data_IF_960955271855
#
_entry.id   IF_960955271855
#
_cell.length_a   1.000
_cell.length_b   1.000
_cell.length_c   1.000
_cell.angle_alpha   90.00
_cell.angle_beta   90.00
_cell.angle_gamma   90.00
#
_symmetry.space_group_name_H-M   'P 1'
#
loop_
_entity.id
_entity.type
_entity.pdbx_description
1 polymer ?
#
# COMPACT_ATOMS: atom_id res chain seq x y z
N UNK A 1 -8.92 -3.11 17.91
CA UNK A 1 -8.82 -1.49 17.75
C UNK A 1 -10.22 -0.90 16.44
N UNK A 2 -11.28 -0.58 17.16
CA UNK A 2 -12.81 -0.59 16.35
C UNK A 2 -12.03 1.78 15.94
N UNK A 3 -12.71 1.90 15.03
CA UNK A 3 -12.76 3.36 14.67
C UNK A 3 -13.32 4.11 15.76
N UNK A 4 -14.11 3.90 16.92
CA UNK A 4 -13.84 4.69 18.07
C UNK A 4 -13.11 5.26 18.52
N UNK A 5 -11.93 4.12 18.81
CA UNK A 5 -11.30 4.23 19.62
C UNK A 5 -10.10 4.72 19.01
N UNK A 6 -9.95 4.99 17.11
CA UNK A 6 -9.02 5.68 16.62
C UNK A 6 -9.03 7.14 16.89
N UNK A 7 -10.64 7.37 16.73
CA UNK A 7 -11.22 8.64 16.66
C UNK A 7 -11.03 9.58 17.84
N UNK A 8 -10.86 8.65 19.05
CA UNK A 8 -10.49 9.12 19.90
C UNK A 8 -9.27 9.39 20.53
N UNK A 9 -8.51 8.67 20.09
CA UNK A 9 -7.17 8.75 20.39
C UNK A 9 -6.87 9.53 19.37
N UNK A 10 -7.07 10.14 18.32
CA UNK A 10 -6.78 11.71 17.45
C UNK A 10 -7.44 12.83 18.22
N UNK A 11 -8.31 12.87 18.72
CA UNK A 11 -9.22 14.00 19.49
C UNK A 11 -8.46 14.20 20.98
N UNK A 12 -7.70 13.15 21.34
CA UNK A 12 -6.59 13.33 22.73
C UNK A 12 -5.46 13.96 22.31
N UNK A 13 -4.89 14.52 20.78
CA UNK A 13 -3.70 15.31 20.28
C UNK A 13 -2.66 14.77 21.29
N UNK A 14 -2.57 13.21 21.67
CA UNK A 14 -1.26 12.58 22.48
C UNK A 14 0.11 12.60 21.99
N UNK A 15 1.12 13.16 21.70
CA UNK A 15 1.92 13.42 21.31
C UNK A 15 2.29 11.79 21.85
N UNK A 16 2.75 10.83 21.11
CA UNK A 16 3.46 9.40 21.34
C UNK A 16 4.65 9.86 21.52
N UNK A 17 5.33 9.90 22.45
CA UNK A 17 6.69 9.53 22.37
C UNK A 17 7.55 8.33 22.29
N UNK A 18 7.80 7.72 21.52
CA UNK A 18 8.31 6.32 20.47
C UNK A 18 9.83 6.14 21.54
N UNK A 19 9.55 5.55 22.72
CA UNK A 19 10.74 5.24 23.78
C UNK A 19 11.86 4.50 23.05
N UNK A 20 10.96 3.43 22.35
CA UNK A 20 12.01 1.77 21.39
C UNK A 20 11.87 2.03 20.43
N UNK A 21 12.18 3.40 19.20
CA UNK A 21 12.63 2.95 18.27
C UNK A 21 13.05 2.19 16.86
N UNK A 22 12.35 1.03 16.26
CA UNK A 22 13.06 0.42 15.55
C UNK A 22 14.01 1.00 14.82
N UNK A 23 14.76 0.56 14.49
CA UNK A 23 16.55 1.30 13.65
C UNK A 23 17.12 0.23 13.16
N UNK A 24 18.26 0.53 12.58
CA UNK A 24 19.40 0.06 11.66
C UNK A 24 18.27 -1.47 11.16
N UNK A 25 19.28 -2.97 11.53
CA UNK A 25 19.23 -4.36 11.70
C UNK A 25 18.01 -4.79 12.28
N UNK A 26 17.00 -4.03 13.15
CA UNK A 26 16.11 -4.49 14.17
C UNK A 26 14.91 -4.52 12.59
N UNK A 27 14.44 -5.74 13.37
CA UNK A 27 13.14 -6.42 12.35
C UNK A 27 12.26 -5.69 12.22
N UNK A 28 11.77 -4.93 11.53
CA UNK A 28 10.44 -4.10 11.38
C UNK A 28 9.26 -4.96 10.71
N UNK A 29 9.13 -6.00 10.18
CA UNK A 29 8.01 -6.93 9.78
C UNK A 29 8.60 -8.91 9.03
N UNK A 30 8.14 -9.52 9.47
CA UNK A 30 8.40 -10.41 8.90
C UNK A 30 7.15 -11.46 8.15
N UNK A 31 7.67 -11.54 6.69
CA UNK A 31 6.61 -12.04 5.75
C UNK A 31 6.96 -13.51 5.25
N UNK A 32 5.93 -14.41 5.59
CA UNK A 32 6.03 -15.76 5.33
C UNK A 32 5.78 -15.91 3.63
N UNK A 33 6.52 -16.93 2.97
CA UNK A 33 6.79 -17.01 1.59
C UNK A 33 6.64 -18.93 1.74
N UNK A 34 5.74 -19.08 0.75
CA UNK A 34 5.65 -20.42 0.49
C UNK A 34 7.00 -21.32 -0.03
N UNK A 35 7.52 -21.95 1.37
CA UNK A 35 8.69 -22.62 1.02
C UNK A 35 8.97 -23.76 0.23
N UNK A 36 10.47 -23.62 -0.75
CA UNK A 36 10.31 -25.20 -1.91
C UNK A 36 10.27 -26.45 -1.10
N UNK A 37 10.26 -26.46 0.28
CA UNK A 37 10.00 -27.49 1.25
C UNK A 37 8.65 -27.95 1.98
N UNK A 38 7.78 -26.86 1.04
CA UNK A 38 6.43 -27.38 1.60
C UNK A 38 5.85 -26.67 3.04
N UNK A 39 6.96 -26.39 3.54
CA UNK A 39 7.08 -24.98 4.95
C UNK A 39 7.30 -23.52 4.77
N UNK A 40 6.35 -22.85 5.03
CA UNK A 40 6.35 -21.31 4.89
C UNK A 40 7.74 -21.34 5.74
N UNK A 41 8.53 -20.22 4.68
CA UNK A 41 10.14 -19.28 5.70
C UNK A 41 9.79 -17.98 5.72
N UNK A 42 10.09 -17.22 6.79
CA UNK A 42 9.82 -16.19 7.44
C UNK A 42 10.99 -15.60 6.97
N UNK A 43 11.24 -14.79 5.85
CA UNK A 43 11.76 -13.53 5.46
C UNK A 43 11.51 -12.19 6.37
N UNK A 44 12.51 -12.35 7.47
CA UNK A 44 12.62 -11.21 8.01
C UNK A 44 13.30 -9.71 7.44
N UNK A 45 12.59 -8.65 7.29
CA UNK A 45 12.91 -7.85 6.62
C UNK A 45 13.47 -6.28 7.70
N UNK A 46 14.79 -6.26 7.76
CA UNK A 46 15.02 -4.68 8.57
C UNK A 46 14.51 -3.73 8.72
N UNK A 47 14.57 -2.38 9.54
CA UNK A 47 14.36 -1.29 9.33
C UNK A 47 15.00 -0.60 7.93
N UNK A 48 16.53 -1.25 7.81
CA UNK A 48 17.06 -0.27 6.90
C UNK A 48 16.63 -1.47 5.61
N UNK A 49 16.78 -2.29 5.49
CA UNK A 49 16.09 -3.15 4.19
C UNK A 49 15.02 -1.94 3.54
N UNK A 50 13.89 -1.84 4.69
CA UNK A 50 12.87 -1.11 4.39
C UNK A 50 12.89 0.33 4.06
N UNK A 51 13.74 1.34 5.06
CA UNK A 51 14.65 2.78 4.42
C UNK A 51 15.00 2.66 2.78
N UNK A 52 15.74 1.50 2.64
CA UNK A 52 17.05 1.25 1.54
C UNK A 52 15.91 1.06 0.36
N UNK A 53 14.50 0.31 0.26
CA UNK A 53 13.73 0.41 -0.56
C UNK A 53 12.91 1.37 -0.63
N UNK A 54 12.22 2.09 0.32
CA UNK A 54 11.33 3.50 0.40
C UNK A 54 12.22 4.72 -0.26
N UNK A 55 13.40 4.76 -0.04
CA UNK A 55 14.15 5.53 -0.81
C UNK A 55 14.21 5.73 -2.14
N UNK A 56 14.80 3.99 -2.33
CA UNK A 56 14.79 4.20 -3.82
C UNK A 56 13.20 4.18 -4.61
N UNK A 57 12.19 4.22 -4.22
CA UNK A 57 10.85 4.69 -4.99
C UNK A 57 10.65 5.58 -4.61
N UNK A 58 10.91 6.95 -3.48
CA UNK A 58 10.91 8.23 -3.79
C UNK A 58 11.72 8.82 -4.77
N UNK A 59 12.93 8.44 -4.68
CA UNK A 59 13.99 8.96 -5.34
C UNK A 59 13.47 8.97 -6.75
N UNK A 60 12.39 7.73 -7.44
CA UNK A 60 11.91 7.79 -8.80
C UNK A 60 11.27 8.87 -9.31
N UNK A 61 11.47 9.83 -10.61
CA UNK A 61 10.54 11.01 -10.87
C UNK A 61 9.33 10.86 -11.22
N UNK A 62 8.78 9.49 -11.51
CA UNK A 62 7.29 9.91 -11.72
C UNK A 62 6.70 9.52 -10.51
N UNK A 63 7.42 8.63 -9.30
CA UNK A 63 6.87 8.38 -8.32
C UNK A 63 6.75 9.25 -7.32
N UNK A 64 7.83 10.33 -7.34
CA UNK A 64 7.85 11.81 -6.65
C UNK A 64 7.25 12.46 -7.01
N UNK A 65 6.72 13.22 -8.36
CA UNK A 65 6.03 14.35 -9.24
C UNK A 65 4.58 14.65 -8.37
N UNK A 66 4.06 13.85 -8.00
CA UNK A 66 2.64 14.25 -7.03
C UNK A 66 3.54 14.22 -5.30
N UNK A 67 3.57 15.35 -4.95
CA UNK A 67 4.02 15.79 -4.01
C UNK A 67 3.37 15.42 -2.53
N UNK A 68 2.18 14.59 -3.01
CA UNK A 68 1.30 13.66 -1.95
C UNK A 68 0.83 12.64 -2.63
N UNK A 69 1.74 11.72 -2.61
CA UNK A 69 1.13 10.74 -3.62
C UNK A 69 -0.38 9.90 -3.26
N UNK A 70 -1.04 9.88 -3.97
CA UNK A 70 -2.93 8.87 -3.93
C UNK A 70 -2.52 7.83 -4.66
N UNK A 71 -2.01 6.32 -3.96
CA UNK A 71 -2.01 5.15 -3.77
C UNK A 71 -3.61 4.42 -3.62
N UNK A 72 -3.93 3.74 -4.37
CA UNK A 72 -4.21 2.26 -3.91
C UNK A 72 -3.88 0.95 -3.50
N UNK A 73 -4.32 0.92 -1.99
CA UNK A 73 -3.94 -0.19 -0.77
C UNK A 73 -4.78 -1.29 -1.71
N UNK A 74 -4.57 -1.75 -2.43
CA UNK A 74 -5.28 -3.10 -3.36
C UNK A 74 -4.61 -4.45 -2.84
N UNK A 75 -3.12 -4.61 -2.81
CA UNK A 75 -2.73 -6.40 -2.55
C UNK A 75 -2.62 -6.02 -0.74
N UNK A 76 -3.07 -7.41 -0.31
CA UNK A 76 -3.21 -7.61 1.02
C UNK A 76 -1.44 -7.10 2.09
N UNK A 77 -1.59 -6.60 3.07
CA UNK A 77 -0.19 -6.35 3.59
C UNK A 77 0.43 -7.92 3.89
N UNK A 78 -0.36 -8.75 4.25
CA UNK A 78 0.35 -9.83 4.14
C UNK A 78 1.56 -10.41 2.98
N UNK A 79 1.24 -9.60 2.23
CA UNK A 79 1.90 -10.11 0.20
C UNK A 79 2.96 -8.75 0.13
N UNK A 80 4.24 -9.65 -0.03
CA UNK A 80 5.44 -8.23 -0.21
C UNK A 80 5.09 -7.26 -0.83
N UNK A 81 4.06 -7.28 -2.11
CA UNK A 81 3.54 -5.99 -3.10
C UNK A 81 3.51 -4.97 -2.26
N UNK A 82 2.63 -5.02 -1.38
CA UNK A 82 2.12 -4.21 -0.07
C UNK A 82 2.98 -3.28 0.35
N UNK A 83 4.58 -3.55 0.08
CA UNK A 83 5.37 -2.20 0.98
C UNK A 83 5.17 -1.36 -0.52
N UNK A 84 5.37 -1.52 -1.87
CA UNK A 84 5.28 -0.71 -2.68
C UNK A 84 4.25 0.24 -2.55
N UNK A 85 3.12 0.21 -2.12
CA UNK A 85 1.94 1.40 -2.19
C UNK A 85 2.17 1.88 -0.79
N UNK A 86 2.37 1.10 0.62
CA UNK A 86 2.56 1.97 1.80
C UNK A 86 3.38 2.77 2.36
N UNK A 87 4.29 1.52 2.03
CA UNK A 87 5.74 2.42 2.84
C UNK A 87 5.69 4.30 2.19
N UNK A 88 6.43 4.50 0.54
CA UNK A 88 6.54 5.51 -0.21
C UNK A 88 5.57 6.31 0.31
N UNK A 89 3.96 5.84 0.10
CA UNK A 89 3.10 6.72 0.48
C UNK A 89 3.03 7.57 1.72
N UNK A 90 3.28 6.78 2.77
CA UNK A 90 2.69 6.88 4.03
C UNK A 90 4.79 7.97 4.12
N UNK A 91 5.71 7.93 3.77
CA UNK A 91 7.00 8.53 4.04
C UNK A 91 7.11 10.12 3.09
N UNK A 92 5.98 9.89 2.21
CA UNK A 92 5.46 11.26 1.25
C UNK A 92 4.75 12.27 2.01
N UNK A 93 3.97 11.62 3.14
CA UNK A 93 2.51 12.44 3.57
C UNK A 93 1.81 12.07 2.86
N UNK A 94 1.60 10.92 1.77
CA UNK A 94 0.80 10.44 0.39
C UNK A 94 -1.01 10.24 1.50
N UNK A 95 -1.90 9.47 0.68
CA UNK A 95 -2.96 8.96 0.64
C UNK A 95 -3.23 7.86 0.20
N UNK A 96 -3.33 6.65 1.26
CA UNK A 96 -4.01 5.53 0.83
C UNK A 96 -5.33 5.06 0.78
N UNK A 97 -5.78 5.14 -0.53
CA UNK A 97 -7.24 4.75 -0.53
C UNK A 97 -7.36 2.89 -0.37
N UNK A 98 -8.09 2.54 0.26
CA UNK A 98 -8.69 1.02 1.10
C UNK A 98 -10.29 0.77 0.46
N UNK A 99 -10.54 -0.17 0.02
CA UNK A 99 -11.82 -1.11 -0.63
C UNK A 99 -12.32 -1.19 0.37
N UNK A 100 -13.71 -1.31 0.72
CA UNK A 100 -14.21 -2.45 1.68
C UNK A 100 -14.71 -3.88 1.18
N UNK A 101 -14.33 -4.85 1.59
CA UNK A 101 -13.93 -6.52 1.24
C UNK A 101 -15.44 -6.71 0.84
N UNK A 102 -16.69 -6.03 0.90
CA UNK A 102 -17.81 -6.21 -0.06
C UNK A 102 -17.75 -5.91 -1.43
N UNK A 103 -16.97 -4.64 -1.59
CA UNK A 103 -16.77 -4.48 -2.95
C UNK A 103 -15.93 -5.17 -3.77
N UNK A 104 -14.64 -5.39 -3.40
CA UNK A 104 -13.42 -6.32 -4.10
C UNK A 104 -14.40 -7.73 -4.05
N UNK A 105 -15.36 -8.37 -4.00
CA UNK A 105 -15.96 -9.84 -4.06
C UNK A 105 -16.96 -9.45 -5.88
N UNK A 106 -17.02 -8.64 -6.02
CA UNK A 106 -17.46 -8.20 -7.59
C UNK A 106 -16.91 -7.53 -8.09
N UNK A 107 -16.37 -7.62 -9.53
CA UNK A 107 -15.34 -7.21 -10.27
C UNK A 107 -15.94 -5.70 -10.41
N UNK A 108 -17.09 -5.99 -11.28
CA UNK A 108 -18.01 -4.61 -11.82
C UNK A 108 -17.84 -3.35 -10.90
N UNK A 109 -18.41 -3.91 -9.15
CA UNK A 109 -18.35 -2.51 -8.21
C UNK A 109 -16.84 -2.17 -8.43
N UNK A 110 -15.82 -3.52 -8.23
CA UNK A 110 -14.21 -3.43 -7.90
C UNK A 110 -13.69 -1.86 -8.99
N UNK A 111 -13.67 -2.34 -9.78
CA UNK A 111 -13.14 -1.43 -11.17
C UNK A 111 -13.83 -0.15 -11.08
N UNK A 112 -15.53 0.08 -10.81
CA UNK A 112 -16.25 1.10 -10.54
C UNK A 112 -15.34 1.44 -10.11
N UNK A 113 -15.44 1.78 -8.69
CA UNK A 113 -14.73 1.88 -7.32
C UNK A 113 -13.36 2.57 -7.29
N UNK A 114 -12.46 2.03 -7.89
CA UNK A 114 -10.89 2.22 -8.20
C UNK A 114 -10.94 3.46 -9.23
N UNK A 115 -11.54 3.15 -10.22
CA UNK A 115 -11.38 4.33 -11.42
C UNK A 115 -12.86 5.58 -11.21
N UNK A 116 -13.15 5.40 -10.08
CA UNK A 116 -14.05 6.64 -9.33
C UNK A 116 -12.41 7.44 -8.28
N UNK A 117 -12.00 6.34 -8.20
CA UNK A 117 -11.14 7.50 -6.91
C UNK A 117 -9.78 8.22 -7.75
N UNK A 118 -9.50 9.30 -6.98
CA UNK A 118 -8.18 10.40 -7.44
C UNK A 118 -6.61 9.63 -7.15
N UNK A 119 -7.02 8.28 -7.67
CA UNK A 119 -5.75 7.83 -7.88
C UNK A 119 -4.42 8.06 -8.99
N UNK A 120 -3.46 8.52 -8.45
CA UNK A 120 -2.64 9.14 -9.14
C UNK A 120 -1.38 7.36 -9.10
N UNK A 121 -0.82 6.93 -8.89
CA UNK A 121 -0.63 5.50 -8.57
C UNK A 121 -0.63 4.44 -8.34
N UNK A 122 -0.97 2.91 -8.86
CA UNK A 122 -1.07 2.06 -8.36
C UNK A 122 -0.29 1.33 -8.92
N UNK A 123 -0.20 0.26 -7.72
CA UNK A 123 0.70 -1.13 -7.91
C UNK A 123 -0.15 -2.07 -7.59
N UNK A 124 -0.14 -3.10 -9.05
CA UNK A 124 -0.65 -4.14 -8.93
C UNK A 124 -0.30 -5.46 -9.54
N UNK A 125 -0.53 -6.87 -9.26
CA UNK A 125 0.02 -7.83 -9.99
C UNK A 125 -0.64 -8.29 -11.89
N UNK A 126 0.34 -8.46 -12.55
CA UNK A 126 0.16 -8.42 -14.03
C UNK A 126 -1.55 -9.14 -14.34
N UNK A 127 -1.80 -9.74 -13.24
CA UNK A 127 -3.11 -10.87 -13.67
C UNK A 127 -4.08 -9.98 -13.16
N UNK A 128 -4.04 -8.85 -12.12
CA UNK A 128 -4.72 -8.03 -11.44
C UNK A 128 -5.03 -6.86 -12.84
N UNK A 129 -3.99 -6.33 -13.30
CA UNK A 129 -3.95 -5.59 -14.13
C UNK A 129 -4.71 -5.76 -15.56
N UNK A 130 -4.54 -6.98 -16.13
CA UNK A 130 -4.85 -7.79 -17.11
C UNK A 130 -6.78 -7.53 -16.73
N UNK A 131 -6.74 -7.78 -15.49
CA UNK A 131 -8.40 -7.96 -15.39
C UNK A 131 -8.86 -6.35 -15.59
N UNK A 132 -7.80 -5.28 -15.24
CA UNK A 132 -8.85 -4.21 -15.12
C UNK A 132 -8.71 -3.63 -16.45
N UNK A 133 -7.82 -4.14 -17.35
CA UNK A 133 -8.00 -3.73 -18.99
C UNK A 133 -8.60 -4.12 -19.83
N UNK A 134 -9.79 -5.27 -19.21
CA UNK A 134 -10.73 -5.62 -19.96
C UNK A 134 -12.20 -4.73 -19.09
N UNK A 135 -11.86 -4.28 -18.05
CA UNK A 135 -12.95 -3.27 -17.56
C UNK A 135 -13.81 -2.06 -18.86
N UNK A 136 -14.98 -1.99 -18.84
CA UNK A 136 -15.18 -0.87 -19.28
C UNK A 136 -14.91 0.28 -18.76
N UNK A 137 -13.95 0.39 -17.50
CA UNK A 137 -13.96 1.68 -17.08
C UNK A 137 -12.58 1.99 -17.00
N UNK A 138 -11.60 0.66 -17.89
CA UNK A 138 -10.16 1.05 -18.17
C UNK A 138 -10.30 1.83 -19.53
N UNK A 139 -10.18 3.08 -19.70
CA UNK A 139 -10.06 3.85 -21.01
C UNK A 139 -9.68 5.01 -20.74
N UNK A 140 -8.75 5.88 -21.32
CA UNK A 140 -8.35 6.87 -21.56
C UNK A 140 -9.02 8.02 -21.25
N UNK A 141 -10.72 8.07 -21.36
CA UNK A 141 -11.27 9.35 -20.84
C UNK A 141 -11.84 9.22 -19.61
N UNK A 142 -11.27 8.03 -18.78
CA UNK A 142 -11.46 7.63 -17.28
C UNK A 142 -10.06 8.31 -16.81
N UNK A 143 -9.08 7.47 -17.46
CA UNK A 143 -7.69 7.54 -16.64
C UNK A 143 -7.17 8.87 -17.19
N UNK A 144 -6.95 10.24 -16.77
CA UNK A 144 -5.66 11.17 -17.11
C UNK A 144 -4.87 10.70 -17.07
N UNK A 145 -4.04 10.83 -18.09
CA UNK A 145 -2.01 10.77 -18.25
C UNK A 145 -1.46 11.69 -17.19
#
# INVERSE_FOLDING_TARGET
INLAQVQEAFAQGNNYEITHPVKGDDNYYIIFTSGTTGKPKGVQISHDNLLSFTNWMIMDKEFATPSRPQMLAQPPYSFDLSVMYWAPTLALGGTLFTLPSVITQDFKQLFAAIFSLPIAIWTSTPSFADMAMLSEYFNSEKMPG
#
